data_IF_955040150289
#
_entry.id   IF_955040150289
#
_cell.length_a   1.000
_cell.length_b   1.000
_cell.length_c   1.000
_cell.angle_alpha   90.00
_cell.angle_beta   90.00
_cell.angle_gamma   90.00
#
_symmetry.space_group_name_H-M   'P 1'
#
loop_
_entity.id
_entity.type
_entity.pdbx_description
1 polymer ?
#
# COMPACT_ATOMS: atom_id res chain seq x y z
N UNK A 1 22.93 5.10 18.24
CA UNK A 1 21.47 5.15 17.10
C UNK A 1 21.20 3.30 17.91
N UNK A 2 19.84 3.38 18.27
CA UNK A 2 19.10 1.99 18.90
C UNK A 2 19.62 0.78 17.24
N UNK A 3 19.67 -0.50 17.81
CA UNK A 3 19.26 -0.96 16.50
C UNK A 3 18.37 -1.55 16.16
N UNK A 4 16.88 -1.16 17.16
CA UNK A 4 15.83 -0.77 17.08
C UNK A 4 15.21 0.18 15.59
N UNK A 5 16.36 0.55 15.73
CA UNK A 5 15.91 2.11 14.80
C UNK A 5 16.29 1.86 13.09
N UNK A 6 17.64 1.16 13.61
CA UNK A 6 18.41 0.66 12.60
C UNK A 6 17.18 -0.18 11.54
N UNK A 7 16.49 -1.42 12.41
CA UNK A 7 15.99 -2.29 11.23
C UNK A 7 14.55 -1.83 11.17
N UNK A 8 13.64 -0.68 11.81
CA UNK A 8 12.49 -0.17 11.25
C UNK A 8 13.02 1.29 10.19
N UNK A 9 14.21 1.59 10.24
CA UNK A 9 14.65 2.47 8.36
C UNK A 9 15.08 1.80 7.37
N UNK A 10 15.04 -0.12 7.25
CA UNK A 10 15.32 -1.04 6.03
C UNK A 10 14.35 -1.67 6.36
N UNK A 11 13.66 -1.41 6.79
CA UNK A 11 11.95 -2.10 6.45
C UNK A 11 11.50 -0.81 5.34
N UNK A 12 11.88 0.24 6.77
CA UNK A 12 10.88 1.77 5.66
C UNK A 12 11.97 2.31 4.19
N UNK A 13 12.73 1.27 4.26
CA UNK A 13 14.07 1.96 2.56
C UNK A 13 13.37 0.80 1.62
N UNK A 14 12.40 -0.13 1.62
CA UNK A 14 11.77 -1.32 1.07
C UNK A 14 10.54 -1.63 0.89
N UNK A 15 9.66 -0.56 0.63
CA UNK A 15 8.68 -0.13 1.28
C UNK A 15 8.00 0.94 0.47
N UNK A 16 6.61 0.77 -0.63
CA UNK A 16 6.03 1.36 -1.69
C UNK A 16 4.51 2.15 -0.92
N UNK A 17 4.32 2.94 -1.24
CA UNK A 17 2.93 2.81 -1.00
C UNK A 17 2.85 3.53 -2.24
N UNK A 18 1.31 3.14 -2.89
CA UNK A 18 0.52 3.43 -3.99
C UNK A 18 -1.13 3.58 -3.52
N UNK A 19 -1.44 4.76 -4.68
CA UNK A 19 -3.06 5.41 -4.27
C UNK A 19 -3.82 4.56 -5.21
N UNK A 20 -4.97 3.48 -5.14
CA UNK A 20 -5.79 3.12 -6.46
C UNK A 20 -7.43 4.04 -5.92
N UNK A 21 -7.63 4.27 -6.92
CA UNK A 21 -9.12 4.89 -7.07
C UNK A 21 -10.17 3.61 -7.47
N UNK A 22 -10.71 3.24 -6.26
CA UNK A 22 -11.96 2.11 -6.22
C UNK A 22 -13.01 2.87 -6.00
N UNK A 23 -13.55 3.19 -7.79
CA UNK A 23 -14.52 3.76 -7.88
C UNK A 23 -15.93 3.36 -7.02
N UNK A 24 -15.78 2.01 -7.13
CA UNK A 24 -16.65 1.05 -6.48
C UNK A 24 -16.82 0.41 -4.91
N UNK A 25 -16.03 1.44 -3.92
CA UNK A 25 -16.14 1.13 -3.02
C UNK A 25 -16.30 2.43 -2.10
N UNK A 26 -17.81 2.21 -1.95
CA UNK A 26 -18.90 2.93 -1.45
C UNK A 26 -19.11 3.12 -0.17
N UNK A 27 -19.14 1.80 0.19
CA UNK A 27 -19.40 1.81 2.05
C UNK A 27 -18.05 0.86 2.60
N UNK A 28 -17.96 1.23 4.08
CA UNK A 28 -16.91 0.99 5.19
C UNK A 28 -17.00 -0.51 5.25
N UNK A 29 -17.96 -1.00 4.43
CA UNK A 29 -18.41 -3.07 4.33
C UNK A 29 -16.84 -3.10 3.11
N UNK A 30 -17.68 -2.44 2.14
CA UNK A 30 -16.84 -2.68 0.93
C UNK A 30 -14.97 -2.58 0.96
N UNK A 31 -14.58 -1.28 1.95
CA UNK A 31 -13.35 -1.66 1.95
C UNK A 31 -12.87 -2.47 2.99
N UNK A 32 -13.41 -2.84 4.23
CA UNK A 32 -13.43 -3.98 4.91
C UNK A 32 -12.66 -5.78 3.94
N UNK A 33 -13.67 -5.36 3.26
CA UNK A 33 -13.65 -6.76 2.53
C UNK A 33 -12.53 -6.98 1.47
N UNK A 34 -12.48 -5.71 1.08
CA UNK A 34 -11.13 -5.40 0.70
C UNK A 34 -9.39 -5.32 1.36
N UNK A 35 -9.70 -4.86 2.82
CA UNK A 35 -8.39 -4.71 3.81
C UNK A 35 -8.43 -6.09 3.97
N UNK A 36 -9.15 -7.31 4.50
CA UNK A 36 -9.23 -8.25 5.28
C UNK A 36 -9.04 -9.27 3.91
N UNK A 37 -8.85 -8.57 2.49
CA UNK A 37 -8.47 -9.80 2.01
C UNK A 37 -7.16 -9.58 2.11
N UNK A 38 -6.55 -8.30 1.26
CA UNK A 38 -5.16 -7.69 1.30
C UNK A 38 -4.23 -7.80 2.08
N UNK A 39 -4.80 -8.32 3.24
CA UNK A 39 -3.86 -8.61 4.95
C UNK A 39 -3.31 -9.76 4.67
N UNK A 40 -3.78 -10.94 4.20
CA UNK A 40 -3.32 -11.99 4.06
C UNK A 40 -2.60 -12.28 3.20
N UNK A 41 -2.15 -11.27 2.09
CA UNK A 41 -0.91 -11.54 1.15
C UNK A 41 0.33 -11.22 2.15
N UNK A 42 1.19 -11.56 1.82
CA UNK A 42 2.46 -11.62 2.58
C UNK A 42 3.32 -10.05 1.69
N UNK A 43 3.63 -9.18 2.38
CA UNK A 43 4.36 -7.62 2.17
C UNK A 43 3.49 -7.09 1.78
N UNK A 44 1.63 -6.85 2.20
CA UNK A 44 1.21 -5.73 2.56
C UNK A 44 1.73 -5.36 4.06
N UNK A 45 2.26 -3.95 4.26
CA UNK A 45 2.48 -3.39 5.60
C UNK A 45 1.76 -2.41 6.35
N UNK A 46 0.81 -2.25 5.47
CA UNK A 46 -0.53 -1.14 6.28
C UNK A 46 -1.27 -0.70 4.73
N UNK A 47 -2.22 -0.50 5.82
CA UNK A 47 -3.51 -0.38 4.60
C UNK A 47 -4.14 1.13 5.03
N UNK A 48 -4.25 2.25 4.46
CA UNK A 48 -4.80 3.61 5.28
C UNK A 48 -6.43 3.44 5.22
N UNK A 49 -6.67 3.77 6.55
CA UNK A 49 -8.50 4.12 6.81
C UNK A 49 -9.53 4.57 5.47
N UNK A 50 -10.57 3.72 5.44
CA UNK A 50 -11.70 4.44 4.73
C UNK A 50 -11.53 5.82 4.32
N UNK A 51 -11.80 6.25 3.14
CA UNK A 51 -12.51 7.74 3.23
C UNK A 51 -13.07 8.05 2.01
N UNK A 52 -14.10 8.88 2.22
CA UNK A 52 -14.77 9.30 1.38
C UNK A 52 -14.82 9.60 -0.07
N UNK A 53 -13.60 9.35 -0.33
CA UNK A 53 -13.08 9.72 -1.78
C UNK A 53 -12.59 8.55 -2.65
N UNK A 54 -13.13 7.37 -2.25
CA UNK A 54 -12.82 6.22 -3.00
C UNK A 54 -11.47 5.77 -3.33
N UNK A 55 -10.38 6.56 -2.31
CA UNK A 55 -9.02 6.13 -2.47
C UNK A 55 -8.68 5.13 -1.27
N UNK A 56 -7.83 4.20 -2.24
CA UNK A 56 -7.45 2.73 -1.41
C UNK A 56 -5.48 3.37 -1.03
N UNK A 57 -5.58 3.38 -0.05
CA UNK A 57 -4.13 4.21 0.42
C UNK A 57 -3.28 2.74 0.81
N UNK A 58 -1.95 2.10 0.05
CA UNK A 58 -1.32 0.63 0.75
C UNK A 58 -0.40 0.85 0.64
N UNK A 59 0.53 0.73 1.75
CA UNK A 59 2.07 0.67 1.99
C UNK A 59 2.27 -1.08 1.84
N UNK A 60 3.61 -1.17 0.73
CA UNK A 60 3.47 -2.89 0.61
C UNK A 60 5.38 -2.77 0.03
N UNK A 61 5.74 -4.16 0.39
CA UNK A 61 7.36 -4.48 -0.23
C UNK A 61 7.55 -4.76 -1.58
N UNK A 62 7.55 -3.90 -2.56
CA UNK A 62 7.77 -4.46 -3.63
C UNK A 62 8.34 -5.60 -4.74
N UNK A 63 8.96 -5.98 -3.14
CA UNK A 63 10.15 -7.22 -3.84
C UNK A 63 9.45 -8.34 -3.39
N UNK A 64 8.25 -8.48 -2.84
CA UNK A 64 7.58 -9.56 -2.10
C UNK A 64 6.00 -9.64 -3.23
N UNK A 65 5.43 -8.21 -3.10
CA UNK A 65 4.53 -8.34 -4.16
C UNK A 65 4.53 -6.84 -4.86
N UNK A 66 3.93 -7.45 -6.39
CA UNK A 66 3.77 -6.40 -7.18
C UNK A 66 2.46 -5.52 -7.23
N UNK A 67 2.43 -3.99 -7.52
CA UNK A 67 1.37 -3.20 -7.85
C UNK A 67 0.21 -4.23 -8.78
N UNK A 68 0.97 -4.57 -9.70
CA UNK A 68 -0.51 -5.29 -10.36
C UNK A 68 -0.86 -6.62 -9.96
N UNK A 69 -0.50 -7.09 -8.48
CA UNK A 69 -0.58 -8.50 -8.28
C UNK A 69 -1.88 -8.01 -7.16
N UNK A 70 -1.41 -6.37 -6.56
CA UNK A 70 -2.49 -5.61 -5.58
C UNK A 70 -4.08 -5.27 -6.50
N UNK A 71 -3.73 -4.85 -7.82
CA UNK A 71 -4.47 -4.76 -8.65
C UNK A 71 -5.77 -5.84 -9.29
N UNK A 72 -4.71 -6.76 -9.52
CA UNK A 72 -5.60 -7.97 -9.93
C UNK A 72 -6.15 -8.59 -8.89
N UNK A 73 -6.07 -8.58 -7.57
CA UNK A 73 -6.37 -8.95 -6.49
C UNK A 73 -7.66 -7.85 -5.56
N UNK A 74 -7.98 -6.82 -5.89
CA UNK A 74 -9.04 -6.41 -5.98
C UNK A 74 -9.85 -6.13 -6.87
N UNK A 75 -9.32 -6.60 -8.28
CA UNK A 75 -10.05 -6.64 -9.66
C UNK A 75 -11.11 -8.11 -9.28
N UNK A 76 -10.55 -9.33 -8.71
CA UNK A 76 -11.12 -10.47 -8.64
C UNK A 76 -12.02 -10.97 -7.61
N UNK A 77 -12.47 -9.61 -6.26
CA UNK A 77 -13.42 -9.39 -5.96
C UNK A 77 -14.47 -8.12 -6.58
N UNK A 78 -14.46 -7.87 -7.58
CA UNK A 78 -15.27 -7.26 -8.42
C UNK A 78 -15.27 -6.17 -8.66
N UNK A 79 -14.38 -4.85 -7.40
CA UNK A 79 -14.13 -4.03 -7.29
C UNK A 79 -13.28 -3.43 -8.73
N UNK A 80 -13.93 -2.45 -9.27
CA UNK A 80 -12.39 -1.57 -10.67
C UNK A 80 -12.21 -0.68 -9.94
N UNK A 81 -10.88 -0.71 -10.58
CA UNK A 81 -9.51 -0.05 -10.02
C UNK A 81 -9.37 1.14 -11.32
N UNK A 82 -9.30 2.09 -11.53
CA UNK A 82 -8.58 3.26 -12.11
C UNK A 82 -7.29 3.49 -11.06
N UNK A 83 -5.91 2.91 -11.91
CA UNK A 83 -4.97 2.81 -10.92
C UNK A 83 -4.33 4.26 -11.28
N UNK A 84 -4.40 5.12 -10.32
CA UNK A 84 -3.96 6.59 -10.51
C UNK A 84 -2.49 6.85 -10.52
N UNK A 85 -1.61 6.22 -11.01
CA UNK A 85 -0.28 5.21 -10.51
C UNK A 85 0.31 6.56 -10.80
N UNK A 86 0.80 7.19 -9.32
CA UNK A 86 1.47 7.99 -8.27
C UNK A 86 2.06 7.05 -7.56
N UNK A 87 3.47 6.57 -8.11
CA UNK A 87 3.79 5.29 -7.13
C UNK A 87 4.77 6.57 -6.22
N UNK A 88 4.38 6.47 -5.37
CA UNK A 88 5.67 8.04 -4.66
C UNK A 88 6.55 6.75 -4.29
N UNK A 89 7.80 6.77 -5.10
CA UNK A 89 9.29 5.81 -3.93
C UNK A 89 9.83 6.86 -3.43
N UNK A 90 9.18 6.65 -1.95
CA UNK A 90 9.66 7.27 -1.20
C UNK A 90 11.26 7.05 -0.90
N UNK A 91 12.43 7.09 -1.66
CA UNK A 91 13.85 7.38 -1.51
C UNK A 91 14.36 8.54 -1.08
N UNK A 92 14.57 8.07 0.68
CA UNK A 92 15.01 9.32 1.58
C UNK A 92 16.70 8.96 1.52
N UNK A 93 16.55 10.32 0.90
CA UNK A 93 18.60 10.03 0.26
C UNK A 93 18.76 10.76 1.62
N UNK A 94 20.23 10.19 2.31
CA UNK A 94 20.87 9.68 3.25
C UNK A 94 21.38 11.21 3.67
N UNK A 95 20.59 12.35 4.25
CA UNK A 95 21.76 13.64 4.20
C UNK A 95 23.11 13.13 5.14
N UNK A 96 24.27 12.89 4.39
CA UNK A 96 25.34 12.72 5.54
C UNK A 96 25.82 14.15 6.20
N UNK A 97 25.99 14.79 7.06
CA UNK A 97 25.90 15.44 7.87
C UNK A 97 27.72 15.76 7.49
N UNK A 98 28.01 17.10 7.27
CA UNK A 98 29.38 17.17 7.20
C UNK A 98 29.46 18.25 8.62
#
# INVERSE_FOLDING_TARGET
>A
MSIHNKIRQLEKQSSVTIRLLVKDMLTTEDYNIIVDTLKRYKGIHSIAPFTNKAILTINYSPSILSSHAIDYIISGLGYNQNPQKKEVYQYQSRKKGG
#
